data_IF_310948467269
#
_entry.id   IF_310948467269
#
_cell.length_a   1.000
_cell.length_b   1.000
_cell.length_c   1.000
_cell.angle_alpha   90.00
_cell.angle_beta   90.00
_cell.angle_gamma   90.00
#
_symmetry.space_group_name_H-M   'P 1'
#
loop_
_entity.id
_entity.type
_entity.pdbx_description
1 polymer ?
#
# COMPACT_ATOMS: atom_id res chain seq x y z
N UNK A 1 -8.25 19.49 10.47
CA UNK A 1 -7.72 18.73 8.75
C UNK A 1 -8.50 17.59 8.80
N UNK A 2 -9.44 17.93 8.07
CA UNK A 2 -10.23 16.32 7.48
C UNK A 2 -9.93 15.90 6.27
N UNK A 3 -10.16 14.27 7.01
CA UNK A 3 -9.21 12.92 5.91
C UNK A 3 -10.08 12.57 5.14
N UNK A 4 -10.31 12.32 4.02
CA UNK A 4 -11.01 11.45 2.83
C UNK A 4 -10.12 10.35 2.63
N UNK A 5 -10.89 9.16 2.56
CA UNK A 5 -9.95 7.98 2.23
C UNK A 5 -11.34 7.14 1.30
N UNK A 6 -10.91 6.94 0.01
CA UNK A 6 -11.94 5.92 -0.93
C UNK A 6 -11.43 4.49 -1.05
N UNK A 7 -11.95 3.86 -0.53
CA UNK A 7 -11.95 1.95 -0.77
C UNK A 7 -11.92 1.40 0.77
N UNK A 8 -12.77 0.66 1.14
CA UNK A 8 -12.85 0.11 2.69
C UNK A 8 -12.08 -0.96 2.65
N UNK A 9 -10.91 -1.51 1.15
CA UNK A 9 -10.37 -2.68 2.00
C UNK A 9 -9.58 -2.57 3.04
N UNK A 10 -8.31 -3.41 2.77
CA UNK A 10 -7.29 -3.58 3.90
C UNK A 10 -6.69 -2.36 3.95
N UNK A 11 -6.17 -2.00 2.63
CA UNK A 11 -5.72 -0.53 2.64
C UNK A 11 -6.02 0.66 3.59
N UNK A 12 -7.20 1.14 2.32
CA UNK A 12 -8.22 2.43 2.84
C UNK A 12 -8.37 2.22 4.59
N UNK A 13 -9.40 0.84 5.00
CA UNK A 13 -9.58 1.10 6.30
C UNK A 13 -8.06 1.11 7.35
N UNK A 14 -7.14 0.76 7.04
CA UNK A 14 -5.85 0.53 8.16
C UNK A 14 -5.61 2.18 7.56
N UNK A 15 -5.42 2.84 6.47
CA UNK A 15 -5.38 4.32 6.88
C UNK A 15 -6.18 5.50 7.41
N UNK A 16 -7.75 4.80 7.20
CA UNK A 16 -8.57 5.75 7.99
C UNK A 16 -8.25 5.35 9.22
N UNK A 17 -8.00 4.02 10.10
CA UNK A 17 -7.44 4.10 11.50
C UNK A 17 -6.50 4.27 11.89
N UNK A 18 -5.29 4.95 11.03
CA UNK A 18 -3.97 5.36 11.60
C UNK A 18 -4.26 6.93 11.69
N UNK A 19 -5.23 7.90 10.46
CA UNK A 19 -5.66 9.00 10.92
C UNK A 19 -6.48 9.60 11.81
N UNK A 20 -7.57 8.44 12.14
CA UNK A 20 -8.45 8.33 12.94
C UNK A 20 -7.38 8.63 14.52
N UNK A 21 -6.86 7.27 14.87
CA UNK A 21 -6.07 7.26 15.69
C UNK A 21 -5.18 8.51 16.56
N UNK A 22 -4.89 9.55 15.59
CA UNK A 22 -3.99 10.53 15.78
C UNK A 22 -4.54 11.86 15.70
N UNK A 23 -6.36 11.74 16.11
CA UNK A 23 -7.36 12.85 16.70
C UNK A 23 -7.88 13.29 14.78
N UNK A 24 -7.41 12.48 13.77
CA UNK A 24 -8.40 13.64 12.56
C UNK A 24 -9.72 12.87 12.55
N UNK A 25 -10.79 13.71 11.77
CA UNK A 25 -11.86 13.49 11.42
C UNK A 25 -11.32 12.95 10.04
N UNK A 26 -11.82 11.25 10.36
CA UNK A 26 -11.83 10.60 8.90
C UNK A 26 -13.52 10.71 8.16
N UNK A 27 -13.62 10.46 7.05
CA UNK A 27 -14.58 10.30 6.03
C UNK A 27 -13.96 9.07 5.21
N UNK A 28 -14.35 8.27 5.55
CA UNK A 28 -14.21 6.48 4.90
C UNK A 28 -15.35 6.02 4.08
N UNK A 29 -15.02 6.11 2.55
CA UNK A 29 -16.05 5.90 1.01
C UNK A 29 -15.98 4.45 0.50
N UNK A 30 -17.00 4.05 0.42
CA UNK A 30 -17.04 2.57 -0.62
C UNK A 30 -18.04 2.66 -1.72
N UNK A 31 -18.47 1.68 -2.70
CA UNK A 31 -19.34 1.69 -3.12
C UNK A 31 -20.40 0.74 -2.46
N UNK A 32 -20.47 -0.11 -1.70
CA UNK A 32 -20.87 -1.40 -0.97
C UNK A 32 -21.13 -1.15 0.61
N UNK A 33 -22.45 -0.73 1.38
CA UNK A 33 -22.75 -0.74 2.64
C UNK A 33 -22.06 -2.16 3.58
N UNK A 34 -21.78 -3.20 2.87
CA UNK A 34 -21.72 -4.42 3.33
C UNK A 34 -20.09 -4.02 3.84
N UNK A 35 -19.55 -3.91 3.10
CA UNK A 35 -18.03 -3.36 3.10
C UNK A 35 -17.84 -2.28 3.76
N UNK A 36 -18.70 -1.39 4.18
CA UNK A 36 -18.16 -0.14 4.85
C UNK A 36 -18.48 -0.81 6.41
N UNK A 37 -18.95 -1.99 6.63
CA UNK A 37 -19.69 -2.32 7.71
C UNK A 37 -18.34 -3.35 8.12
N UNK A 38 -18.00 -4.42 7.36
CA UNK A 38 -16.68 -5.08 7.45
C UNK A 38 -15.64 -4.24 7.81
N UNK A 39 -15.56 -3.04 7.26
CA UNK A 39 -14.54 -1.97 7.49
C UNK A 39 -14.49 -1.66 9.05
N UNK A 40 -15.55 -1.51 9.34
CA UNK A 40 -15.93 -0.86 10.60
C UNK A 40 -15.41 -2.21 12.02
N UNK A 41 -16.32 -3.13 11.79
CA UNK A 41 -15.87 -4.13 12.45
C UNK A 41 -14.08 -4.55 12.90
N UNK A 42 -13.34 -4.69 11.26
CA UNK A 42 -12.02 -5.15 11.43
C UNK A 42 -11.42 -4.12 12.08
N UNK A 43 -11.74 -2.61 11.97
CA UNK A 43 -10.54 -1.62 12.39
C UNK A 43 -10.90 -1.28 13.74
N UNK A 44 -12.35 -2.05 14.49
CA UNK A 44 -12.77 -2.04 15.91
C UNK A 44 -11.71 -3.16 16.66
N UNK A 45 -11.75 -4.85 15.79
CA UNK A 45 -10.66 -5.47 16.16
C UNK A 45 -9.38 -5.17 16.57
N UNK A 46 -9.09 -4.22 15.44
CA UNK A 46 -7.69 -3.68 15.22
C UNK A 46 -7.27 -3.00 16.24
N UNK A 47 -7.98 -2.37 16.85
CA UNK A 47 -8.12 -1.34 17.46
C UNK A 47 -8.34 -1.58 19.20
N UNK A 48 -8.71 -2.74 19.69
CA UNK A 48 -8.97 -3.69 20.44
C UNK A 48 -7.94 -4.48 20.68
N UNK A 49 -7.15 -4.89 19.60
CA UNK A 49 -5.87 -5.94 19.71
C UNK A 49 -4.29 -4.58 19.90
N UNK A 50 -4.62 -3.17 19.62
CA UNK A 50 -3.74 -2.76 19.89
C UNK A 50 -3.69 -2.07 21.25
N UNK A 51 -4.93 -1.25 22.03
CA UNK A 51 -5.28 -0.90 22.95
C UNK A 51 -4.87 -1.77 24.28
N UNK A 52 -4.82 -3.36 23.87
CA UNK A 52 -4.16 -4.51 24.66
C UNK A 52 -2.27 -4.48 24.54
N UNK A 53 -1.87 -4.28 23.67
CA UNK A 53 -0.53 -3.88 23.66
C UNK A 53 0.29 -2.76 23.86
N UNK A 54 -0.29 -1.16 24.00
CA UNK A 54 0.03 -0.11 24.39
C UNK A 54 -0.16 0.69 25.52
N UNK A 55 0.50 1.16 26.46
CA UNK A 55 0.01 1.66 27.49
C UNK A 55 -0.37 2.95 27.21
N UNK A 56 -1.20 3.23 25.94
CA UNK A 56 -2.00 4.34 25.72
C UNK A 56 -3.51 3.88 25.68
N UNK A 57 -4.06 4.83 26.86
CA UNK A 57 -5.67 5.33 26.66
C UNK A 57 -6.06 5.40 25.38
N UNK A 58 -6.03 4.46 24.37
CA UNK A 58 -6.85 4.44 23.09
C UNK A 58 -8.13 3.83 23.63
N UNK A 59 -9.20 4.38 23.15
CA UNK A 59 -10.80 4.06 23.18
C UNK A 59 -10.89 3.18 22.28
N UNK A 60 -10.81 2.06 21.36
CA UNK A 60 -11.72 2.45 20.09
C UNK A 60 -12.80 2.39 20.13
N UNK A 61 -13.94 2.98 20.81
CA UNK A 61 -15.43 3.85 20.82
C UNK A 61 -15.10 5.24 20.17
N UNK A 62 -13.80 5.74 20.44
CA UNK A 62 -13.67 7.20 20.36
C UNK A 62 -12.81 7.23 18.95
N UNK A 63 -12.01 6.49 18.59
CA UNK A 63 -11.86 6.71 17.54
C UNK A 63 -12.77 5.98 16.36
N UNK A 64 -13.56 5.07 16.70
CA UNK A 64 -14.33 5.20 15.70
C UNK A 64 -15.86 6.30 15.84
N UNK A 65 -16.07 6.97 16.29
CA UNK A 65 -16.49 8.26 16.61
C UNK A 65 -16.06 9.37 15.44
N UNK A 66 -14.69 9.21 15.66
CA UNK A 66 -14.01 10.13 14.60
C UNK A 66 -14.01 9.87 13.13
N UNK A 67 -14.67 8.89 12.62
CA UNK A 67 -14.66 7.85 10.87
C UNK A 67 -16.19 8.01 11.02
N UNK A 68 -16.19 8.75 9.80
CA UNK A 68 -17.82 8.96 9.26
C UNK A 68 -17.47 7.82 8.02
N UNK A 69 -19.02 6.77 7.60
CA UNK A 69 -18.22 5.42 7.27
C UNK A 69 -19.33 5.69 6.04
N UNK A 70 -19.65 6.01 5.30
CA UNK A 70 -20.66 6.00 4.23
C UNK A 70 -20.63 6.00 2.33
N UNK A 71 -21.59 5.56 2.07
CA UNK A 71 -21.38 5.32 0.68
C UNK A 71 -21.63 6.53 -0.47
N UNK A 72 -21.68 8.08 -0.31
CA UNK A 72 -21.82 9.15 -0.44
C UNK A 72 -20.63 9.83 -0.53
N UNK A 73 -20.12 9.92 -1.56
CA UNK A 73 -18.66 10.70 -1.87
C UNK A 73 -18.52 11.59 -2.00
N UNK A 74 -20.17 12.51 -2.04
CA UNK A 74 -20.28 14.05 -1.91
C UNK A 74 -19.61 14.37 -0.62
N UNK A 75 -19.65 13.46 0.22
CA UNK A 75 -18.62 13.80 1.61
C UNK A 75 -17.62 14.01 1.95
N UNK A 76 -17.26 13.66 0.69
CA UNK A 76 -15.82 14.13 0.72
C UNK A 76 -15.42 15.46 -0.46
N UNK A 77 -15.97 16.54 -0.67
CA UNK A 77 -16.10 17.63 -1.11
C UNK A 77 -15.45 18.46 -0.23
N UNK A 78 -15.16 18.41 1.12
CA UNK A 78 -14.71 19.80 2.24
C UNK A 78 -13.70 19.12 2.98
N UNK A 79 -12.99 17.67 2.39
CA UNK A 79 -11.68 16.96 2.68
C UNK A 79 -10.42 18.40 2.23
N UNK A 80 -9.62 18.20 3.58
CA UNK A 80 -8.45 18.82 3.07
C UNK A 80 -7.35 17.73 2.50
N UNK A 81 -7.70 16.24 2.59
CA UNK A 81 -6.76 14.94 1.67
C UNK A 81 -7.42 14.46 1.61
N UNK A 82 -7.79 14.08 0.34
CA UNK A 82 -8.42 12.68 -0.09
C UNK A 82 -7.31 11.37 -0.70
N UNK A 83 -6.91 10.19 0.38
CA UNK A 83 -6.19 8.97 -0.30
C UNK A 83 -7.38 8.36 -0.83
N UNK A 84 -6.87 7.49 -1.91
CA UNK A 84 -7.71 7.00 -2.68
C UNK A 84 -6.94 5.57 -2.92
N UNK A 85 -7.72 4.05 -1.96
CA UNK A 85 -7.13 3.16 -1.91
C UNK A 85 -8.30 1.79 -2.52
N UNK A 86 -8.90 2.00 -3.42
CA UNK A 86 -9.54 1.05 -4.47
C UNK A 86 -8.06 0.27 -5.11
N UNK A 87 -9.08 -0.67 -5.75
CA UNK A 87 -8.39 -2.00 -7.02
C UNK A 87 -6.99 -1.25 -7.83
N UNK A 88 -6.35 -2.05 -7.45
CA UNK A 88 -4.99 -1.49 -8.68
C UNK A 88 -5.51 -1.79 -10.29
N UNK A 89 -5.88 -1.02 -10.29
CA UNK A 89 -6.39 -0.63 -11.90
C UNK A 89 -6.19 0.87 -12.09
N UNK A 90 -5.42 1.31 -13.18
CA UNK A 90 -5.32 2.58 -13.96
C UNK A 90 -6.65 3.01 -14.44
N UNK A 91 -7.82 2.43 -15.19
CA UNK A 91 -8.64 3.06 -15.72
C UNK A 91 -9.49 2.80 -14.58
N UNK A 92 -9.54 2.85 -13.46
CA UNK A 92 -10.39 2.79 -12.47
C UNK A 92 -10.12 3.67 -11.44
N UNK A 93 -8.66 3.69 -11.62
CA UNK A 93 -8.12 4.94 -10.21
C UNK A 93 -8.25 5.97 -10.96
N UNK A 94 -7.71 6.29 -12.48
CA UNK A 94 -8.11 7.88 -13.42
C UNK A 94 -9.39 7.91 -13.81
N UNK A 95 -10.46 7.65 -13.48
CA UNK A 95 -11.92 7.81 -13.52
C UNK A 95 -12.50 8.20 -12.28
N UNK A 96 -11.86 7.41 -10.69
CA UNK A 96 -12.20 8.16 -9.73
C UNK A 96 -11.40 9.34 -10.05
N UNK A 97 -10.46 9.44 -9.84
CA UNK A 97 -9.53 10.54 -10.01
C UNK A 97 -10.09 12.27 -10.16
N UNK A 98 -10.68 11.84 -11.75
CA UNK A 98 -11.46 13.07 -12.19
C UNK A 98 -13.39 13.15 -11.57
N UNK A 99 -13.26 12.32 -11.14
CA UNK A 99 -15.02 12.68 -10.23
C UNK A 99 -14.30 13.03 -9.04
N UNK A 100 -13.31 12.55 -8.28
CA UNK A 100 -12.68 13.83 -7.17
C UNK A 100 -12.12 15.01 -7.32
N UNK A 101 -11.93 15.51 -8.53
CA UNK A 101 -11.46 16.73 -9.02
C UNK A 101 -12.61 17.24 -9.43
N UNK A 102 -14.10 16.99 -9.83
CA UNK A 102 -14.92 17.46 -9.76
C UNK A 102 -15.74 17.73 -8.40
N UNK A 103 -15.48 16.67 -7.31
CA UNK A 103 -16.64 16.74 -5.80
C UNK A 103 -15.93 17.46 -5.32
N UNK A 104 -13.83 17.85 -5.30
CA UNK A 104 -13.62 18.62 -4.07
C UNK A 104 -13.02 19.90 -4.17
N UNK A 105 -13.42 20.25 -3.08
CA UNK A 105 -12.53 21.86 -3.50
C UNK A 105 -11.50 22.17 -4.00
N UNK A 106 -11.43 23.00 -4.86
CA UNK A 106 -9.73 23.56 -5.68
C UNK A 106 -8.87 23.45 -4.59
N UNK A 107 -8.70 23.14 -3.39
CA UNK A 107 -7.45 23.49 -1.98
C UNK A 107 -7.30 21.67 -1.72
N UNK A 108 -8.09 20.89 -2.36
CA UNK A 108 -8.19 19.65 -1.57
C UNK A 108 -6.69 19.03 -2.53
N UNK A 109 -5.96 18.12 -1.98
CA UNK A 109 -5.01 17.38 -2.02
C UNK A 109 -5.49 15.78 -2.91
N UNK A 110 -5.31 15.40 -3.59
CA UNK A 110 -5.84 14.46 -4.00
C UNK A 110 -4.34 13.12 -4.09
N UNK A 111 -4.45 11.93 -3.38
CA UNK A 111 -3.48 11.03 -2.99
C UNK A 111 -3.83 9.61 -3.40
N UNK A 112 -2.91 8.79 -4.44
CA UNK A 112 -3.25 7.31 -4.31
C UNK A 112 -2.35 6.18 -3.82
N UNK A 113 -3.25 5.75 -3.06
CA UNK A 113 -2.79 4.48 -2.52
C UNK A 113 -2.53 3.68 -3.57
N UNK A 114 -1.10 3.66 -4.24
CA UNK A 114 -0.89 2.18 -5.23
C UNK A 114 0.62 2.18 -5.19
N UNK A 115 0.86 0.81 -5.38
CA UNK A 115 2.41 0.32 -5.18
C UNK A 115 3.02 0.08 -6.26
N UNK A 116 2.40 0.46 -7.59
CA UNK A 116 3.05 0.08 -8.67
C UNK A 116 2.68 1.40 -9.95
N UNK A 117 1.20 1.71 -9.80
CA UNK A 117 0.76 2.27 -11.16
C UNK A 117 1.53 3.98 -10.95
N UNK A 118 1.54 4.43 -12.53
CA UNK A 118 2.40 5.90 -12.78
C UNK A 118 1.42 6.68 -12.01
N UNK A 119 1.79 7.36 -11.01
CA UNK A 119 0.97 8.83 -10.39
C UNK A 119 1.53 9.74 -11.52
N UNK A 120 1.91 10.21 -11.92
CA UNK A 120 2.21 11.43 -13.69
C UNK A 120 1.18 10.63 -14.38
N UNK A 121 0.57 9.53 -14.78
CA UNK A 121 -0.98 9.56 -15.52
C UNK A 121 -1.91 9.50 -14.73
N UNK A 122 -2.06 9.35 -13.23
CA UNK A 122 -3.39 9.64 -12.37
C UNK A 122 -3.22 11.32 -12.30
N UNK A 123 -2.37 11.45 -12.24
CA UNK A 123 -2.75 13.17 -11.91
C UNK A 123 -2.84 14.32 -13.54
N UNK A 124 -2.55 12.99 -14.37
CA UNK A 124 -2.73 13.35 -15.68
C UNK A 124 -4.24 14.17 -16.26
N UNK A 125 -4.95 13.30 -15.16
CA UNK A 125 -6.29 12.92 -15.29
C UNK A 125 -7.21 13.75 -14.68
N UNK A 126 -6.63 14.96 -14.11
CA UNK A 126 -7.58 15.96 -13.07
C UNK A 126 -7.01 17.48 -13.78
N UNK A 127 -8.28 18.29 -13.67
CA UNK A 127 -7.54 19.51 -13.70
C UNK A 127 -6.95 20.27 -12.68
N UNK A 128 -6.21 19.91 -11.90
CA UNK A 128 -5.08 20.04 -10.40
C UNK A 128 -4.03 19.38 -10.14
N UNK A 129 -3.34 19.07 -11.48
CA UNK A 129 -1.99 17.56 -11.41
C UNK A 129 -0.97 18.13 -10.65
N UNK A 130 -1.05 19.28 -10.08
CA UNK A 130 0.05 19.97 -9.00
C UNK A 130 -0.46 19.79 -7.89
N UNK A 131 -1.43 18.84 -7.38
CA UNK A 131 -2.02 18.99 -5.55
C UNK A 131 -2.44 17.79 -6.05
N UNK A 132 -2.01 16.57 -7.24
CA UNK A 132 -1.78 15.21 -6.81
C UNK A 132 -0.64 14.44 -6.87
N UNK A 133 0.23 13.40 -5.54
CA UNK A 133 0.48 12.71 -5.76
C UNK A 133 0.53 11.25 -5.23
N UNK A 134 1.20 10.64 -4.98
CA UNK A 134 0.91 9.19 -4.65
C UNK A 134 1.16 9.27 -3.09
N UNK A 135 0.99 8.64 -2.05
CA UNK A 135 1.01 8.24 -0.92
C UNK A 135 0.90 6.65 -0.27
N UNK A 136 2.20 5.74 -0.76
CA UNK A 136 2.59 4.28 -0.48
C UNK A 136 2.65 3.96 1.33
N UNK A 137 0.98 3.27 1.61
CA UNK A 137 1.61 2.91 2.68
C UNK A 137 2.02 1.42 2.58
N UNK A 138 2.46 1.13 3.60
CA UNK A 138 2.91 -0.49 3.68
C UNK A 138 2.03 -1.13 5.18
N UNK A 139 1.35 -2.38 4.22
CA UNK A 139 0.97 -3.04 5.52
C UNK A 139 1.35 -4.26 5.96
N UNK A 140 1.11 -4.81 7.47
CA UNK A 140 -0.46 -4.14 7.90
C UNK A 140 0.07 -2.44 8.21
N UNK A 141 -1.16 -1.33 7.95
CA UNK A 141 -0.71 -0.15 8.22
C UNK A 141 -0.66 0.55 9.11
N UNK A 142 -1.49 -0.20 10.44
CA UNK A 142 -1.20 0.64 11.47
C UNK A 142 0.19 0.24 12.12
N UNK A 143 0.63 -0.46 11.93
CA UNK A 143 2.01 -1.27 12.28
C UNK A 143 3.38 -0.78 11.55
N UNK A 144 3.22 -0.90 10.02
CA UNK A 144 4.41 -0.18 9.19
C UNK A 144 4.44 1.20 9.88
N UNK A 145 6.31 1.88 10.04
CA UNK A 145 6.38 3.36 10.21
C UNK A 145 6.57 4.00 8.80
N UNK A 146 6.82 3.19 7.71
CA UNK A 146 7.65 4.13 6.74
C UNK A 146 6.17 4.41 5.56
N UNK A 147 6.35 5.34 4.92
CA UNK A 147 4.97 5.73 4.24
C UNK A 147 6.09 6.24 2.65
N UNK A 148 6.12 5.86 1.00
CA UNK A 148 6.61 6.87 0.48
C UNK A 148 5.91 8.22 -0.11
N UNK A 149 6.22 9.18 -0.11
CA UNK A 149 5.37 9.87 -1.21
C UNK A 149 5.86 10.38 -2.54
N UNK A 150 5.35 9.97 -3.14
CA UNK A 150 5.56 10.08 -4.65
C UNK A 150 5.34 11.52 -5.71
N UNK A 151 6.10 11.87 -6.07
CA UNK A 151 5.91 13.12 -6.84
C UNK A 151 5.91 12.34 -8.39
N UNK A 152 4.47 13.09 -8.88
CA UNK A 152 4.18 12.98 -10.27
C UNK A 152 5.10 13.83 -10.82
N UNK A 153 5.42 14.37 -12.07
CA UNK A 153 5.97 15.00 -13.14
C UNK A 153 5.49 16.38 -12.98
N UNK A 154 4.40 16.45 -12.71
CA UNK A 154 3.55 17.59 -12.31
C UNK A 154 3.19 18.51 -10.72
N UNK A 155 4.03 17.62 -10.00
CA UNK A 155 3.08 17.78 -8.50
C UNK A 155 4.36 18.59 -7.96
N UNK A 156 3.50 19.81 -6.98
CA UNK A 156 4.25 20.85 -6.54
C UNK A 156 5.15 20.49 -5.48
N UNK A 157 6.07 21.18 -4.82
CA UNK A 157 6.92 20.67 -3.82
C UNK A 157 6.46 20.94 -2.39
N UNK A 158 5.14 21.83 -2.66
CA UNK A 158 4.18 22.55 -1.66
C UNK A 158 3.74 21.19 -1.17
N UNK A 159 3.13 20.62 -1.90
CA UNK A 159 2.22 19.31 -1.74
C UNK A 159 2.67 18.30 -0.81
N UNK A 160 4.09 18.39 -1.32
CA UNK A 160 5.24 16.86 -1.00
C UNK A 160 5.37 17.75 0.77
N UNK A 161 5.85 18.64 0.75
CA UNK A 161 5.77 19.37 2.14
C UNK A 161 5.03 19.26 3.23
N UNK A 162 3.98 19.39 2.63
CA UNK A 162 2.86 19.20 3.09
C UNK A 162 2.41 18.03 3.59
N UNK A 163 2.24 16.74 2.88
CA UNK A 163 1.80 15.91 2.66
C UNK A 163 3.24 15.15 3.91
N UNK A 164 4.27 15.36 3.55
CA UNK A 164 5.63 15.29 4.81
C UNK A 164 5.12 14.96 6.58
N UNK A 165 4.60 16.59 6.44
CA UNK A 165 3.72 17.01 7.64
C UNK A 165 2.67 16.21 8.21
N UNK A 166 1.95 15.97 7.30
CA UNK A 166 0.89 15.34 7.89
C UNK A 166 1.16 13.67 7.84
N UNK A 167 2.21 13.04 7.22
CA UNK A 167 2.63 11.41 7.29
C UNK A 167 3.58 11.64 9.05
N UNK A 168 3.93 12.73 9.35
CA UNK A 168 4.93 12.95 10.63
C UNK A 168 4.31 12.87 11.29
N UNK A 169 2.65 13.55 11.66
CA UNK A 169 1.71 14.09 12.94
C UNK A 169 0.86 12.86 13.05
N UNK A 170 1.12 11.37 12.25
CA UNK A 170 0.36 10.17 12.50
C UNK A 170 1.51 9.46 12.93
N UNK A 171 2.71 9.95 13.43
CA UNK A 171 3.71 8.80 14.09
C UNK A 171 4.05 7.91 13.16
N UNK A 172 4.63 8.25 11.33
CA UNK A 172 5.22 7.88 10.40
C UNK A 172 6.10 8.61 10.02
N UNK A 173 6.89 7.59 9.36
CA UNK A 173 8.18 8.29 8.03
C UNK A 173 8.36 8.34 7.01
N UNK A 174 8.19 9.63 6.31
CA UNK A 174 7.93 9.42 5.11
C UNK A 174 9.39 9.22 4.41
N UNK A 175 8.93 8.92 2.98
CA UNK A 175 10.41 9.26 2.06
C UNK A 175 10.17 10.12 0.88
N UNK A 176 10.50 10.60 0.17
CA UNK A 176 10.15 11.51 -1.32
C UNK A 176 10.65 10.53 -2.20
N UNK A 177 9.76 10.09 -3.07
CA UNK A 177 10.13 9.91 -4.33
C UNK A 177 9.34 9.92 -5.62
N UNK A 178 10.44 9.77 -6.92
CA UNK A 178 10.06 10.41 -7.94
C UNK A 178 9.20 9.27 -8.41
N UNK A 179 7.98 9.25 -9.23
CA UNK A 179 7.37 8.74 -9.93
C UNK A 179 7.86 7.75 -10.90
N UNK A 180 8.32 6.55 -10.66
CA UNK A 180 9.13 5.47 -11.49
C UNK A 180 8.73 3.74 -10.85
N UNK A 181 8.88 3.34 -11.95
CA UNK A 181 8.47 1.53 -11.48
C UNK A 181 8.92 0.98 -10.30
N UNK A 182 7.48 1.06 -9.25
CA UNK A 182 8.08 0.07 -8.25
C UNK A 182 8.90 1.35 -6.95
N UNK A 183 8.87 1.99 -6.95
CA UNK A 183 9.14 3.37 -6.12
C UNK A 183 10.64 3.08 -5.69
N UNK A 184 10.71 3.38 -4.47
CA UNK A 184 12.20 2.57 -3.91
C UNK A 184 11.99 0.84 -3.21
N UNK A 185 11.05 1.03 -2.39
CA UNK A 185 10.66 -0.28 -1.51
C UNK A 185 10.35 -1.13 -2.64
N UNK A 186 10.04 -1.10 -3.39
CA UNK A 186 9.58 -2.45 -3.96
C UNK A 186 10.82 -2.45 -5.58
N UNK A 187 11.18 -1.56 -5.72
CA UNK A 187 12.06 -1.57 -6.84
C UNK A 187 13.78 -2.23 -6.17
N UNK A 188 13.72 -2.30 -4.78
CA UNK A 188 14.58 -3.06 -4.36
C UNK A 188 14.70 -4.54 -4.07
N UNK A 189 13.63 -4.56 -3.33
CA UNK A 189 13.15 -5.30 -2.33
C UNK A 189 12.49 -6.55 -3.58
N UNK A 190 12.01 -6.38 -4.38
CA UNK A 190 11.48 -7.37 -5.13
C UNK A 190 12.47 -8.19 -6.42
N UNK A 191 13.43 -7.72 -6.98
CA UNK A 191 14.48 -7.95 -7.95
C UNK A 191 15.36 -8.79 -6.64
N UNK A 192 15.52 -8.37 -5.22
CA UNK A 192 16.30 -9.13 -4.33
C UNK A 192 15.88 -10.29 -4.32
N UNK A 193 14.51 -11.03 -3.90
CA UNK A 193 13.50 -11.80 -3.67
C UNK A 193 14.04 -12.60 -4.78
N UNK A 194 13.89 -11.52 -5.83
CA UNK A 194 13.80 -13.08 -7.26
C UNK A 194 15.25 -13.30 -7.36
N UNK A 195 15.84 -12.51 -6.93
CA UNK A 195 17.60 -13.17 -6.91
C UNK A 195 17.41 -14.88 -5.60
N UNK A 196 17.22 -14.51 -4.67
CA UNK A 196 16.61 -15.60 -4.33
C UNK A 196 16.41 -17.15 -4.64
N UNK A 197 15.07 -16.61 -5.32
CA UNK A 197 14.60 -17.69 -6.47
C UNK A 197 15.24 -18.40 -7.23
N UNK A 198 16.51 -17.29 -7.74
CA UNK A 198 17.26 -18.29 -8.69
C UNK A 198 18.07 -19.11 -8.52
N UNK A 199 18.35 -18.28 -7.14
CA UNK A 199 19.89 -19.38 -6.60
C UNK A 199 18.72 -20.90 -5.81
N UNK A 200 17.56 -20.11 -5.59
CA UNK A 200 16.88 -21.84 -5.05
C UNK A 200 16.85 -22.73 -6.63
N UNK A 201 16.08 -21.91 -7.81
CA UNK A 201 15.73 -22.55 -8.99
C UNK A 201 17.30 -23.24 -9.18
N UNK A 202 18.55 -22.83 -9.15
CA UNK A 202 19.47 -23.35 -9.77
C UNK A 202 20.09 -24.57 -9.02
N UNK A 203 19.96 -24.88 -7.67
CA UNK A 203 19.71 -25.59 -6.95
C UNK A 203 20.77 -25.72 -5.36
N UNK A 204 21.26 -24.40 -5.92
CA UNK A 204 22.67 -23.86 -5.27
C UNK A 204 22.96 -24.09 -3.40
N UNK A 205 21.48 -24.14 -3.29
CA UNK A 205 21.08 -24.20 -1.61
C UNK A 205 19.49 -24.49 -1.43
N UNK A 206 19.27 -24.99 -0.54
CA UNK A 206 17.68 -25.13 0.45
C UNK A 206 16.92 -24.06 0.62
N UNK A 207 15.98 -24.10 0.13
CA UNK A 207 15.22 -22.82 0.86
C UNK A 207 15.91 -22.47 1.99
N UNK A 208 15.41 -23.46 3.31
CA UNK A 208 16.35 -23.38 4.88
C UNK A 208 17.04 -22.61 4.90
N UNK A 209 18.05 -22.92 4.17
CA UNK A 209 19.72 -22.50 4.14
C UNK A 209 20.02 -21.06 3.55
N UNK A 210 19.31 -20.79 2.32
CA UNK A 210 18.89 -19.50 1.91
C UNK A 210 18.04 -18.49 2.58
N UNK A 211 17.36 -18.67 3.31
CA UNK A 211 16.80 -17.98 4.62
C UNK A 211 17.43 -17.66 5.84
N UNK A 212 18.39 -18.53 6.12
CA UNK A 212 19.42 -18.79 7.16
C UNK A 212 20.01 -17.90 7.17
N UNK A 213 20.65 -18.07 6.03
CA UNK A 213 22.03 -17.06 5.21
C UNK A 213 21.77 -15.62 5.45
N UNK A 214 20.52 -15.06 4.66
CA UNK A 214 20.22 -13.84 4.69
C UNK A 214 19.59 -13.21 6.12
N UNK A 215 19.00 -13.88 7.15
CA UNK A 215 18.69 -13.99 8.41
C UNK A 215 19.71 -13.79 9.03
N UNK A 216 20.80 -14.80 9.37
CA UNK A 216 21.99 -14.68 10.16
C UNK A 216 23.64 -14.07 9.30
N UNK A 217 23.61 -13.75 7.96
CA UNK A 217 24.12 -13.30 7.75
C UNK A 217 24.62 -11.75 7.11
N UNK A 218 23.66 -11.26 6.56
CA UNK A 218 22.51 -10.23 6.15
C UNK A 218 21.97 -9.78 7.16
N UNK A 219 21.71 -9.96 8.05
CA UNK A 219 20.92 -9.60 9.47
C UNK A 219 18.89 -9.35 9.01
N UNK A 220 18.70 -10.10 7.96
CA UNK A 220 17.70 -9.48 7.80
C UNK A 220 16.54 -10.16 9.03
N UNK A 221 15.12 -9.20 9.52
CA UNK A 221 14.44 -9.85 10.15
C UNK A 221 13.70 -11.84 9.71
N UNK A 222 13.63 -11.58 8.79
CA UNK A 222 13.38 -12.51 7.96
C UNK A 222 13.73 -13.21 6.40
N UNK A 223 14.09 -14.23 6.17
CA UNK A 223 14.50 -14.49 4.62
C UNK A 223 13.97 -14.48 3.48
N UNK A 224 14.07 -14.11 2.53
CA UNK A 224 13.09 -14.13 1.08
C UNK A 224 12.27 -14.46 0.50
N UNK A 225 13.07 -15.97 0.71
CA UNK A 225 11.51 -17.08 0.39
C UNK A 225 10.58 -16.99 1.39
N UNK A 226 10.75 -17.06 2.74
CA UNK A 226 9.54 -17.13 3.37
C UNK A 226 8.69 -16.06 3.43
N UNK A 227 9.44 -14.63 3.12
CA UNK A 227 8.95 -13.23 2.57
C UNK A 227 8.16 -13.02 1.53
N UNK A 228 8.52 -13.84 0.36
CA UNK A 228 7.90 -14.46 -1.08
C UNK A 228 6.92 -14.96 -0.58
N UNK A 229 6.72 -16.23 0.36
CA UNK A 229 5.56 -16.73 0.36
C UNK A 229 4.13 -16.03 1.02
N UNK A 230 5.17 -14.82 2.02
CA UNK A 230 3.87 -14.05 3.24
C UNK A 230 3.19 -13.37 2.02
N UNK A 231 4.33 -12.24 1.49
CA UNK A 231 3.78 -11.48 0.08
C UNK A 231 2.75 -12.13 -0.93
N UNK A 232 3.07 -13.72 -1.47
CA UNK A 232 1.97 -14.12 -2.17
C UNK A 232 2.78 -14.01 -3.46
N UNK A 233 2.93 -15.03 -3.78
CA UNK A 233 4.03 -15.88 -5.28
C UNK A 233 3.09 -14.33 -6.68
N UNK A 234 1.53 -15.01 -6.52
CA UNK A 234 1.07 -14.34 -7.47
C UNK A 234 1.18 -12.88 -7.72
N UNK A 235 1.48 -11.62 -6.68
CA UNK A 235 1.94 -11.07 -6.43
C UNK A 235 3.32 -10.64 -6.65
N UNK A 236 3.95 -11.13 -6.28
CA UNK A 236 5.54 -10.76 -6.97
C UNK A 236 5.43 -11.16 -8.42
N UNK A 237 5.05 -12.32 -8.83
CA UNK A 237 4.86 -12.47 -10.39
C UNK A 237 4.29 -11.07 -10.94
N UNK A 238 3.36 -10.77 -10.62
CA UNK A 238 2.62 -9.51 -10.93
C UNK A 238 3.68 -8.51 -11.18
N UNK A 239 4.10 -8.24 -9.69
CA UNK A 239 4.77 -6.77 -9.79
C UNK A 239 6.49 -7.32 -10.60
N UNK A 240 6.74 -8.51 -10.68
CA UNK A 240 8.29 -8.47 -11.39
C UNK A 240 7.83 -8.21 -12.84
N UNK A 241 7.08 -8.69 -13.46
CA UNK A 241 6.44 -8.57 -15.37
C UNK A 241 5.97 -7.17 -15.12
N UNK A 242 5.73 -6.41 -14.62
CA UNK A 242 4.72 -5.08 -14.51
C UNK A 242 6.32 -4.27 -14.72
N UNK A 243 7.52 -4.88 -13.85
CA UNK A 243 9.16 -3.87 -13.50
C UNK A 243 9.21 -4.01 -14.90
N UNK A 244 9.73 -5.46 -15.43
CA UNK A 244 9.84 -5.75 -16.62
C UNK A 244 9.70 -5.38 -17.79
N UNK A 245 8.51 -5.10 -18.23
CA UNK A 245 7.39 -4.15 -19.00
C UNK A 245 7.85 -3.22 -19.34
N UNK A 246 8.14 -2.40 -18.22
CA UNK A 246 7.88 -1.18 -18.01
C UNK A 246 9.48 -0.23 -18.22
N UNK A 247 10.48 -1.40 -17.98
CA UNK A 247 12.03 -1.09 -18.40
C UNK A 247 12.41 -2.01 -19.66
N UNK A 248 12.03 -2.64 -19.82
CA UNK A 248 12.37 -3.52 -21.07
C UNK A 248 13.52 -4.40 -21.41
N UNK A 249 14.17 -4.03 -19.47
CA UNK A 249 15.55 -4.33 -19.01
C UNK A 249 15.63 -5.84 -18.53
N UNK A 250 16.22 -6.59 -19.42
CA UNK A 250 16.72 -8.21 -18.90
C UNK A 250 17.05 -8.06 -17.30
N UNK A 251 17.41 -7.04 -17.03
CA UNK A 251 18.18 -7.01 -15.48
C UNK A 251 16.93 -7.57 -14.82
N UNK A 252 15.69 -7.27 -15.30
CA UNK A 252 14.25 -7.55 -14.57
C UNK A 252 13.39 -8.69 -14.84
N UNK A 253 13.90 -9.62 -15.55
CA UNK A 253 13.63 -10.95 -16.02
C UNK A 253 12.80 -11.98 -14.49
N UNK A 254 11.90 -12.29 -15.08
CA UNK A 254 11.20 -12.80 -13.74
C UNK A 254 11.36 -14.51 -13.76
N UNK A 255 11.88 -15.29 -12.92
CA UNK A 255 12.27 -17.06 -12.65
C UNK A 255 11.67 -17.33 -13.21
N UNK A 256 11.94 -19.06 -13.77
CA UNK A 256 11.31 -19.47 -14.67
C UNK A 256 9.76 -20.32 -13.44
N UNK A 257 11.07 -20.78 -12.14
CA UNK A 257 10.23 -21.16 -11.12
C UNK A 257 9.10 -20.44 -10.40
N UNK A 258 9.07 -19.13 -10.43
CA UNK A 258 8.10 -18.60 -9.98
C UNK A 258 6.76 -19.13 -10.88
N UNK A 259 7.25 -18.60 -12.28
CA UNK A 259 5.88 -18.69 -12.95
C UNK A 259 5.73 -20.33 -13.09
N UNK A 260 6.18 -20.86 -12.86
CA UNK A 260 5.58 -22.50 -12.26
C UNK A 260 4.71 -22.46 -11.46
N UNK A 261 5.67 -22.07 -10.11
CA UNK A 261 4.61 -22.02 -8.68
C UNK A 261 2.84 -21.88 -9.04
N UNK A 262 2.90 -20.53 -9.40
CA UNK A 262 2.11 -19.74 -9.53
C UNK A 262 0.99 -20.22 -10.47
N UNK A 263 1.47 -20.96 -11.34
CA UNK A 263 0.44 -21.76 -12.57
C UNK A 263 0.16 -22.92 -11.81
N UNK A 264 0.99 -23.50 -11.52
CA UNK A 264 0.30 -24.82 -10.16
C UNK A 264 -0.56 -24.39 -8.79
N UNK A 265 -0.32 -22.96 -8.81
CA UNK A 265 -1.70 -22.70 -7.65
C UNK A 265 -0.86 -22.52 -6.08
N UNK A 266 0.60 -22.74 -6.42
CA UNK A 266 1.03 -22.00 -4.96
C UNK A 266 1.37 -21.06 -5.01
N UNK A 267 0.61 -19.97 -4.12
CA UNK A 267 0.78 -18.55 -3.87
C UNK A 267 1.47 -18.77 -2.35
N UNK A 268 1.87 -19.48 -1.45
CA UNK A 268 2.59 -19.35 -0.12
C UNK A 268 1.28 -19.23 0.51
N UNK A 269 1.60 -18.67 1.78
CA UNK A 269 0.83 -18.69 2.80
C UNK A 269 -0.72 -18.79 2.70
N UNK A 270 -1.27 -17.61 1.85
CA UNK A 270 -2.86 -18.21 1.37
C UNK A 270 -2.97 -18.66 0.73
N UNK A 271 -2.39 -20.32 0.28
CA UNK A 271 -3.01 -21.78 -0.36
C UNK A 271 -2.38 -22.38 0.10
N UNK A 272 -1.60 -22.26 1.63
CA UNK A 272 -1.03 -23.49 2.14
C UNK A 272 0.20 -23.72 1.53
N UNK A 273 0.58 -23.66 0.93
CA UNK A 273 2.23 -24.14 -0.27
C UNK A 273 2.99 -22.72 -1.03
N UNK A 274 4.14 -22.82 -0.71
CA UNK A 274 4.67 -22.13 -1.39
C UNK A 274 5.77 -22.48 -1.54
N UNK A 275 7.32 -21.79 -1.27
CA UNK A 275 8.54 -22.33 -0.96
C UNK A 275 8.67 -23.34 -0.07
N UNK A 276 7.53 -23.34 0.88
CA UNK A 276 7.07 -23.75 2.37
C UNK A 276 5.73 -24.62 1.99
N UNK A 277 5.78 -25.46 3.15
CA UNK A 277 4.10 -25.76 3.59
C UNK A 277 3.62 -25.63 4.49
N UNK A 278 2.13 -24.52 4.73
CA UNK A 278 1.68 -23.87 5.49
C UNK A 278 0.75 -24.99 6.35
N UNK A 279 -0.14 -24.92 7.60
CA UNK A 279 -1.00 -25.62 7.83
C UNK A 279 -2.59 -24.87 7.15
#
# INVERSE_FOLDING_TARGET
MKIGVLGSGIMGNGIAQVFAMSGYNVVLTDLKKEALHQARIDMEQSLTKISKKKENNIKPSDVLQSVVFTTDKEQLADSDIVIEAIIENMKAKTSVFRELDEICDSKTILASNTSSLAITEIAAATNRPEKVCGIHFFNPVPLMKLVEIISAEQTSNEIVDRISKVIESVNKESIQVKDTPLFVVNRILVPMICEAIFVFEEGIATADDIDKGMKLGAGHPMGPLKLADIIGLDTLLYVQKMLFQETGDSKYRVPKLLKKMVRAGNFGQKTGKGFYDYP
#
